data_IF_781876046667
#
_entry.id   IF_781876046667
#
_cell.length_a   1.000
_cell.length_b   1.000
_cell.length_c   1.000
_cell.angle_alpha   90.00
_cell.angle_beta   90.00
_cell.angle_gamma   90.00
#
_symmetry.space_group_name_H-M   'P 1'
#
loop_
_entity.id
_entity.type
_entity.pdbx_description
1 polymer ?
#
# COMPACT_ATOMS: atom_id res chain seq x y z
N UNK A 1 88.08 -21.32 -7.26
CA UNK A 1 86.80 -21.14 -5.82
C UNK A 1 85.69 -20.53 -6.07
N UNK A 2 84.71 -20.49 -6.46
CA UNK A 2 83.18 -19.93 -7.44
C UNK A 2 82.08 -20.66 -6.38
N UNK A 3 81.70 -19.54 -5.65
CA UNK A 3 80.41 -19.80 -4.51
C UNK A 3 78.95 -19.96 -5.69
N UNK A 4 78.76 -20.87 -5.74
CA UNK A 4 76.87 -20.36 -6.47
C UNK A 4 75.67 -20.29 -5.04
N UNK A 5 75.38 -19.55 -5.87
CA UNK A 5 73.98 -19.14 -4.42
C UNK A 5 72.49 -19.23 -4.69
N UNK A 6 72.64 -20.73 -4.32
CA UNK A 6 70.67 -21.34 -4.72
C UNK A 6 69.77 -20.24 -4.32
N UNK A 7 69.07 -19.82 -5.28
CA UNK A 7 67.74 -18.72 -5.10
C UNK A 7 66.37 -19.60 -4.81
N UNK A 8 66.10 -19.50 -3.02
CA UNK A 8 65.28 -20.62 -3.11
C UNK A 8 64.00 -19.51 -3.44
N UNK A 9 63.08 -19.89 -4.22
CA UNK A 9 61.76 -19.14 -4.97
C UNK A 9 60.34 -19.80 -3.83
N UNK A 10 60.29 -18.96 -2.82
CA UNK A 10 58.78 -19.57 -1.99
C UNK A 10 57.47 -19.01 -2.95
N UNK A 11 57.12 -19.91 -2.79
CA UNK A 11 55.40 -19.98 -3.89
C UNK A 11 54.79 -19.75 -2.87
N UNK A 12 54.43 -18.42 -2.91
CA UNK A 12 53.06 -17.87 -1.78
C UNK A 12 51.86 -18.54 -2.10
N UNK A 13 51.45 -19.44 -1.58
CA UNK A 13 49.84 -20.08 -2.07
C UNK A 13 48.96 -19.16 -1.63
N UNK A 14 48.09 -18.52 -2.29
CA UNK A 14 47.01 -17.80 -2.12
C UNK A 14 46.10 -19.03 -1.93
N UNK A 15 45.17 -19.08 -0.55
CA UNK A 15 44.61 -19.71 0.41
C UNK A 15 42.94 -18.99 -0.18
N UNK A 16 42.33 -19.10 -1.12
CA UNK A 16 40.88 -18.66 -1.67
C UNK A 16 40.40 -18.58 -0.50
N UNK A 17 39.75 -18.50 0.18
CA UNK A 17 38.55 -18.87 1.46
C UNK A 17 37.51 -18.51 0.38
N UNK A 18 37.12 -19.62 -0.20
CA UNK A 18 35.35 -19.33 -0.56
C UNK A 18 34.51 -19.57 0.22
N UNK A 19 33.57 -18.05 0.61
CA UNK A 19 32.78 -18.02 1.57
C UNK A 19 31.83 -19.26 1.18
N UNK A 20 30.98 -19.70 2.76
CA UNK A 20 30.75 -21.09 2.52
C UNK A 20 28.96 -20.33 1.84
N UNK A 21 28.75 -20.79 -0.04
CA UNK A 21 27.55 -20.56 0.24
C UNK A 21 26.30 -20.92 0.75
N UNK A 22 25.16 -20.28 1.44
CA UNK A 22 24.12 -20.35 2.00
C UNK A 22 23.07 -21.64 1.44
N UNK A 23 23.66 -22.70 2.36
CA UNK A 23 23.08 -23.62 1.39
C UNK A 23 21.71 -23.44 1.20
N UNK A 24 20.80 -23.67 -0.02
CA UNK A 24 19.34 -24.32 -0.23
C UNK A 24 18.66 -25.19 0.50
N UNK A 25 18.32 -24.23 1.38
CA UNK A 25 17.68 -25.42 2.49
C UNK A 25 16.28 -25.94 2.10
N UNK A 26 16.22 -25.96 0.58
CA UNK A 26 14.73 -25.78 0.14
C UNK A 26 13.67 -25.66 0.21
N UNK A 27 13.63 -24.20 0.96
CA UNK A 27 12.63 -23.15 1.24
C UNK A 27 12.04 -22.05 -0.04
N UNK A 28 11.15 -22.25 0.09
CA UNK A 28 10.59 -20.18 -1.15
C UNK A 28 10.75 -19.41 0.11
N UNK A 29 10.97 -18.73 -0.19
CA UNK A 29 11.05 -17.64 1.09
C UNK A 29 10.00 -16.61 0.52
N UNK A 30 8.72 -16.23 1.09
CA UNK A 30 8.16 -14.51 0.85
C UNK A 30 7.82 -13.72 1.92
N UNK A 31 7.98 -12.66 1.99
CA UNK A 31 7.79 -11.81 3.49
C UNK A 31 6.62 -10.68 3.49
N UNK A 32 6.17 -10.34 4.54
CA UNK A 32 5.37 -9.32 4.55
C UNK A 32 6.00 -8.62 5.82
N UNK A 33 6.09 -7.51 5.13
CA UNK A 33 6.91 -5.99 6.01
C UNK A 33 6.10 -4.84 6.00
N UNK A 34 5.72 -4.82 6.92
CA UNK A 34 4.61 -3.75 7.02
C UNK A 34 4.87 -3.17 8.90
N UNK A 35 3.72 -2.00 9.06
CA UNK A 35 3.62 -1.74 10.52
C UNK A 35 2.99 -2.37 11.48
N UNK A 36 3.47 -3.06 12.26
CA UNK A 36 2.60 -4.28 13.05
C UNK A 36 2.19 -3.87 14.75
N UNK A 37 2.95 -2.48 14.90
CA UNK A 37 2.45 -2.06 16.44
C UNK A 37 2.28 -0.65 16.40
N UNK A 38 2.99 0.17 15.34
CA UNK A 38 2.25 1.56 15.36
C UNK A 38 1.21 2.07 14.36
N UNK A 39 0.82 3.26 14.06
CA UNK A 39 -0.28 4.06 13.90
C UNK A 39 -1.09 3.51 12.54
N UNK A 40 -0.40 2.53 11.69
CA UNK A 40 -0.89 1.58 10.79
C UNK A 40 -1.35 -0.30 11.21
N UNK A 41 -1.05 -0.35 12.22
CA UNK A 41 -1.17 -1.61 12.71
C UNK A 41 -2.51 -2.20 12.04
N UNK A 42 -3.26 -1.47 12.41
CA UNK A 42 -4.80 -1.98 12.59
C UNK A 42 -5.41 -1.94 11.24
N UNK A 43 -4.67 -1.28 10.17
CA UNK A 43 -5.19 -1.27 8.84
C UNK A 43 -4.67 -2.52 7.83
N UNK A 44 -3.38 -2.50 8.28
CA UNK A 44 -2.62 -3.40 7.77
C UNK A 44 -1.73 -4.55 8.65
N UNK A 45 -0.94 -4.08 9.11
CA UNK A 45 0.15 -5.14 10.48
C UNK A 45 -0.22 -6.62 10.77
N UNK A 46 -0.89 -7.06 11.90
CA UNK A 46 -0.87 -8.72 11.91
C UNK A 46 -2.14 -9.22 11.01
N UNK A 47 -3.20 -8.61 10.62
CA UNK A 47 -4.22 -8.89 10.14
C UNK A 47 -3.54 -9.08 8.61
N UNK A 48 -2.76 -8.16 7.76
CA UNK A 48 -1.78 -8.46 6.78
C UNK A 48 -1.10 -9.81 7.21
N UNK A 49 -0.54 -10.30 8.16
CA UNK A 49 -0.07 -11.59 7.89
C UNK A 49 -0.81 -13.12 7.89
N UNK A 50 -2.20 -12.88 8.68
CA UNK A 50 -3.29 -13.64 8.71
C UNK A 50 -3.88 -13.73 7.25
N UNK A 51 -3.90 -12.85 6.40
CA UNK A 51 -4.09 -12.24 4.75
C UNK A 51 -3.12 -13.24 4.20
N UNK A 52 -1.89 -13.36 4.42
CA UNK A 52 -1.18 -13.96 3.23
C UNK A 52 -1.45 -15.08 3.65
N UNK A 53 -0.87 -15.55 4.88
CA UNK A 53 -1.37 -17.06 5.14
C UNK A 53 -2.21 -17.98 4.83
N UNK A 54 -3.14 -17.16 4.62
CA UNK A 54 -4.54 -17.91 4.00
C UNK A 54 -4.42 -17.64 2.79
N UNK A 55 -3.87 -17.13 1.82
CA UNK A 55 -3.27 -17.29 0.69
C UNK A 55 -2.14 -18.20 0.47
N UNK A 56 -1.40 -18.36 1.22
CA UNK A 56 -0.14 -19.57 1.11
C UNK A 56 -1.05 -20.78 1.50
N UNK A 57 -1.94 -21.11 2.34
CA UNK A 57 -2.70 -22.06 2.37
C UNK A 57 -3.60 -22.28 1.42
N UNK A 58 -4.37 -21.98 0.40
CA UNK A 58 -5.21 -21.43 -0.37
C UNK A 58 -4.97 -22.29 -1.60
N UNK A 59 -3.51 -21.59 -1.71
CA UNK A 59 -2.11 -21.90 -3.33
C UNK A 59 -1.59 -23.54 -2.91
N UNK A 60 -1.78 -23.88 -1.50
CA UNK A 60 -1.26 -25.41 -1.49
C UNK A 60 0.18 -25.36 -0.73
N UNK A 61 0.77 -24.47 -0.40
CA UNK A 61 1.72 -24.46 0.71
C UNK A 61 2.96 -24.90 0.27
N UNK A 62 3.24 -25.12 -0.97
CA UNK A 62 4.50 -24.98 -2.33
C UNK A 62 4.59 -24.53 -3.30
N UNK A 63 5.87 -24.34 -3.99
CA UNK A 63 5.82 -23.57 -5.18
C UNK A 63 7.01 -24.10 -5.51
N UNK A 64 6.86 -24.42 -7.07
CA UNK A 64 8.45 -24.79 -7.32
C UNK A 64 9.09 -26.55 -6.73
N UNK A 65 8.33 -26.61 -5.93
CA UNK A 65 8.94 -28.04 -5.47
C UNK A 65 9.29 -28.02 -3.76
N UNK A 66 9.33 -26.50 -3.44
CA UNK A 66 9.55 -25.98 -2.07
C UNK A 66 8.65 -25.61 -1.43
N UNK A 67 8.77 -26.05 -0.43
CA UNK A 67 7.92 -25.24 0.79
C UNK A 67 7.79 -23.98 1.17
N UNK A 68 6.59 -23.45 0.70
CA UNK A 68 6.57 -21.35 0.75
C UNK A 68 6.70 -21.32 2.64
N UNK A 69 7.28 -20.78 3.26
CA UNK A 69 7.77 -19.82 4.19
C UNK A 69 7.36 -18.08 4.11
N UNK A 70 7.07 -18.17 5.30
CA UNK A 70 6.30 -16.61 5.43
C UNK A 70 7.13 -15.93 6.55
N UNK A 71 8.03 -14.96 6.27
CA UNK A 71 8.81 -14.08 6.69
C UNK A 71 8.34 -12.71 7.16
N UNK A 72 8.00 -12.65 8.64
CA UNK A 72 7.24 -11.41 9.11
C UNK A 72 8.31 -9.92 9.51
N UNK A 73 8.33 -8.92 9.21
CA UNK A 73 8.92 -8.12 9.71
C UNK A 73 7.89 -6.88 10.33
N UNK A 74 8.69 -6.21 11.02
CA UNK A 74 7.47 -4.43 11.82
C UNK A 74 9.11 -3.30 11.04
N UNK A 75 8.56 -2.64 10.26
CA UNK A 75 9.75 -1.98 9.62
C UNK A 75 9.54 -0.01 10.31
N UNK A 76 8.40 -0.32 11.21
CA UNK A 76 8.53 0.81 12.28
C UNK A 76 8.05 2.31 12.34
N UNK A 77 7.89 2.00 10.46
CA UNK A 77 7.12 3.47 9.75
C UNK A 77 8.92 4.19 9.68
N UNK A 78 10.10 3.06 9.64
CA UNK A 78 11.45 3.66 9.58
C UNK A 78 11.94 3.50 8.19
N UNK A 79 12.50 4.34 7.51
CA UNK A 79 13.51 3.88 6.29
C UNK A 79 14.51 2.91 6.48
N UNK A 80 15.31 3.68 7.36
CA UNK A 80 16.34 2.86 8.66
C UNK A 80 16.43 1.37 8.24
N UNK A 81 15.55 1.14 9.56
CA UNK A 81 15.13 -0.15 9.49
C UNK A 81 14.41 -0.97 8.65
N UNK A 82 13.32 -0.88 7.78
CA UNK A 82 13.07 -1.05 6.32
C UNK A 82 13.95 -1.38 5.71
N UNK A 83 15.51 -0.97 4.92
CA UNK A 83 16.15 -0.97 4.62
C UNK A 83 17.17 -2.54 4.88
N UNK A 84 17.60 -1.78 6.28
CA UNK A 84 18.08 -2.92 6.98
C UNK A 84 17.59 -4.31 7.12
N UNK A 85 16.18 -4.76 7.29
CA UNK A 85 15.24 -5.86 7.09
C UNK A 85 15.29 -6.40 5.84
N UNK A 86 15.50 -5.31 4.76
CA UNK A 86 15.31 -5.69 3.51
C UNK A 86 16.81 -6.64 2.98
N UNK A 87 17.60 -5.94 3.16
CA UNK A 87 19.28 -6.29 3.08
C UNK A 87 19.47 -7.52 3.69
N UNK A 88 18.97 -7.96 5.14
CA UNK A 88 18.83 -9.09 5.55
C UNK A 88 18.55 -10.13 5.11
N UNK A 89 17.08 -9.77 4.42
CA UNK A 89 16.16 -10.45 3.85
C UNK A 89 16.47 -10.84 2.48
N UNK A 90 16.89 -10.43 1.77
CA UNK A 90 17.78 -10.48 0.61
C UNK A 90 19.13 -11.23 0.17
N UNK A 91 19.89 -10.61 0.99
CA UNK A 91 21.19 -11.34 1.28
C UNK A 91 21.60 -12.38 1.87
N UNK A 92 20.87 -12.41 2.68
CA UNK A 92 20.76 -13.95 4.19
C UNK A 92 19.94 -14.63 4.13
N UNK A 93 18.58 -14.24 4.16
CA UNK A 93 17.76 -15.24 4.25
C UNK A 93 17.06 -15.48 3.10
N UNK A 94 17.35 -15.28 1.98
CA UNK A 94 17.18 -15.73 0.54
C UNK A 94 15.34 -15.44 0.31
N UNK A 95 15.08 -14.43 0.67
CA UNK A 95 13.64 -14.24 0.44
C UNK A 95 13.33 -13.70 -0.99
N UNK A 96 12.27 -14.20 -1.96
CA UNK A 96 12.08 -14.46 -3.25
C UNK A 96 11.44 -13.16 -3.50
N UNK A 97 10.18 -12.77 -2.93
CA UNK A 97 9.58 -11.53 -2.57
C UNK A 97 9.44 -10.84 -1.09
N UNK A 98 9.08 -9.53 -1.26
CA UNK A 98 8.02 -8.87 -0.20
C UNK A 98 7.41 -7.75 -0.39
N UNK A 99 6.26 -8.04 0.28
CA UNK A 99 4.74 -7.59 -0.19
C UNK A 99 4.20 -6.87 1.37
N UNK A 100 3.27 -5.71 1.11
CA UNK A 100 2.43 -4.86 2.11
C UNK A 100 3.23 -3.79 2.21
N UNK A 101 4.43 -3.28 2.98
CA UNK A 101 5.12 -2.16 3.12
C UNK A 101 3.73 -0.98 3.32
N UNK A 102 3.70 -0.50 4.43
CA UNK A 102 2.53 0.24 5.08
C UNK A 102 3.26 1.98 4.75
N UNK A 103 4.18 1.65 4.79
CA UNK A 103 4.96 3.12 4.99
C UNK A 103 5.51 3.63 3.29
N UNK A 104 4.77 4.60 2.33
CA UNK A 104 5.15 5.01 1.20
C UNK A 104 6.79 5.60 1.28
N UNK A 105 7.78 5.77 1.90
CA UNK A 105 9.02 5.90 2.36
C UNK A 105 9.74 4.81 1.98
N UNK A 106 9.59 3.77 2.90
CA UNK A 106 10.03 2.61 3.17
C UNK A 106 10.01 1.94 1.92
N UNK A 107 8.76 1.89 1.24
CA UNK A 107 8.39 1.32 -0.04
C UNK A 107 9.13 1.65 -1.31
N UNK A 108 9.39 3.27 -1.17
CA UNK A 108 10.17 3.96 -2.30
C UNK A 108 11.49 3.53 -2.20
N UNK A 109 12.17 3.42 -1.08
CA UNK A 109 13.57 3.19 -0.98
C UNK A 109 13.33 1.43 -0.90
N UNK A 110 12.91 1.10 -0.43
CA UNK A 110 13.15 -1.01 -1.11
C UNK A 110 12.86 -1.62 -2.26
N UNK A 111 12.04 -0.27 -2.81
CA UNK A 111 11.67 -0.79 -4.38
C UNK A 111 13.01 -0.78 -5.39
N UNK A 112 13.85 0.07 -5.14
CA UNK A 112 15.54 -0.30 -5.49
C UNK A 112 16.29 -0.72 -5.10
N UNK A 113 16.12 -1.00 -3.54
CA UNK A 113 16.75 -2.56 -3.25
C UNK A 113 16.58 -3.74 -4.23
N UNK A 114 15.35 -4.06 -4.30
CA UNK A 114 14.64 -4.97 -5.18
C UNK A 114 14.67 -5.50 -6.17
N UNK A 115 15.01 -4.11 -6.88
CA UNK A 115 15.46 -4.30 -8.18
C UNK A 115 17.22 -4.13 -8.20
N UNK A 116 17.44 -4.06 -7.47
CA UNK A 116 19.56 -4.54 -7.61
C UNK A 116 19.82 -5.53 -7.38
N UNK A 117 18.84 -6.54 -6.39
CA UNK A 117 18.82 -7.95 -6.10
C UNK A 117 18.04 -8.85 -7.03
N UNK A 118 17.63 -8.13 -8.13
CA UNK A 118 16.72 -9.34 -9.17
C UNK A 118 15.41 -9.87 -8.49
N UNK A 119 14.83 -9.21 -7.22
CA UNK A 119 13.60 -9.64 -6.30
C UNK A 119 12.27 -9.04 -6.87
N UNK A 120 11.30 -9.60 -6.36
CA UNK A 120 9.80 -8.49 -6.65
C UNK A 120 9.49 -8.07 -5.11
N UNK A 121 8.67 -7.10 -5.64
CA UNK A 121 8.41 -6.14 -4.61
C UNK A 121 6.72 -5.99 -4.83
N UNK A 122 5.84 -6.00 -3.98
CA UNK A 122 4.91 -5.94 -4.14
C UNK A 122 3.85 -4.97 -2.99
N UNK A 123 3.33 -3.89 -3.27
CA UNK A 123 2.74 -2.65 -2.40
C UNK A 123 1.34 -2.97 -2.13
N UNK A 124 0.96 -3.44 -1.37
CA UNK A 124 -0.58 -3.67 -0.38
C UNK A 124 -1.23 -2.45 -0.21
N UNK A 125 -0.46 -1.69 0.67
CA UNK A 125 -0.66 -1.07 1.64
C UNK A 125 -0.16 0.64 1.43
N UNK A 126 1.58 0.57 1.03
CA UNK A 126 2.27 2.16 0.24
C UNK A 126 1.48 2.62 -0.65
N UNK A 127 1.04 3.54 -0.55
CA UNK A 127 -0.36 4.78 -1.22
C UNK A 127 0.50 5.72 -1.89
N UNK A 128 2.19 6.01 -2.12
CA UNK A 128 2.31 6.98 -2.96
C UNK A 128 2.21 6.76 -4.53
N UNK A 129 1.80 7.33 -5.16
CA UNK A 129 1.81 7.52 -6.60
C UNK A 129 3.12 7.37 -7.10
N UNK A 130 4.43 8.06 -6.25
CA UNK A 130 5.69 7.47 -7.44
C UNK A 130 5.90 6.32 -7.34
N UNK A 131 5.54 5.38 -6.92
CA UNK A 131 5.78 3.94 -6.67
C UNK A 131 5.17 3.31 -8.23
N UNK A 132 4.43 3.94 -9.09
CA UNK A 132 4.44 3.53 -10.37
C UNK A 132 4.26 4.76 -11.14
N UNK A 133 4.63 5.99 -11.10
CA UNK A 133 5.18 6.99 -11.38
C UNK A 133 6.81 7.28 -11.63
N UNK A 134 7.09 8.79 -11.23
CA UNK A 134 8.34 8.94 -11.45
C UNK A 134 9.29 7.99 -11.17
N UNK A 135 8.92 7.07 -10.45
CA UNK A 135 10.57 5.91 -9.36
C UNK A 135 10.23 4.52 -9.50
N UNK A 136 8.99 4.20 -10.88
CA UNK A 136 8.74 3.18 -11.10
C UNK A 136 9.88 2.34 -11.18
N UNK A 137 9.43 0.85 -11.23
CA UNK A 137 10.83 0.10 -11.24
C UNK A 137 9.85 -1.64 -12.03
N UNK A 138 10.59 -2.04 -12.77
CA UNK A 138 10.64 -3.01 -13.53
C UNK A 138 10.44 -4.50 -12.25
N UNK A 139 10.51 -4.17 -11.19
CA UNK A 139 10.25 -5.30 -10.29
C UNK A 139 9.63 -4.72 -9.54
N UNK A 140 9.01 -3.64 -9.26
CA UNK A 140 7.67 -3.16 -8.45
C UNK A 140 6.77 -3.21 -8.92
N UNK A 141 5.90 -3.54 -7.91
CA UNK A 141 3.88 -3.63 -8.09
C UNK A 141 3.11 -3.53 -7.44
N UNK A 142 2.27 -2.58 -7.93
CA UNK A 142 1.30 -1.31 -6.82
C UNK A 142 0.45 -2.13 -6.92
N UNK A 143 -0.02 -2.77 -5.60
CA UNK A 143 -1.65 -4.01 -5.92
C UNK A 143 -2.70 -3.10 -5.54
N UNK A 144 -2.93 -2.57 -4.57
CA UNK A 144 -3.89 -1.51 -3.84
C UNK A 144 -3.75 0.08 -4.85
N UNK A 145 -4.87 0.77 -4.35
CA UNK A 145 -5.36 1.89 -4.62
C UNK A 145 -3.78 2.64 -4.27
N UNK A 146 -3.55 4.02 -5.22
CA UNK A 146 -2.87 4.89 -4.89
C UNK A 146 -3.34 6.32 -4.55
N UNK A 147 -2.58 7.12 -4.02
CA UNK A 147 -3.09 8.23 -4.06
C UNK A 147 -4.06 9.23 -4.86
N UNK A 148 -3.61 8.88 -6.16
CA UNK A 148 -3.99 9.39 -7.26
C UNK A 148 -5.69 9.12 -7.69
N UNK A 149 -5.54 7.44 -7.48
CA UNK A 149 -7.27 7.44 -6.68
C UNK A 149 -7.90 7.30 -6.13
N UNK A 150 -7.34 7.58 -5.15
CA UNK A 150 -8.03 7.81 -3.99
C UNK A 150 -8.22 9.29 -3.59
N UNK A 151 -7.39 10.70 -4.12
CA UNK A 151 -8.21 11.70 -3.97
C UNK A 151 -8.56 12.77 -5.05
N UNK A 152 -8.65 11.75 -6.38
CA UNK A 152 -8.52 12.70 -7.50
C UNK A 152 -10.11 12.57 -7.98
N UNK A 153 -10.92 11.26 -7.73
CA UNK A 153 -12.49 11.31 -7.56
C UNK A 153 -12.95 11.93 -6.68
N UNK A 154 -12.77 11.79 -5.48
CA UNK A 154 -13.59 12.99 -4.24
C UNK A 154 -13.48 14.07 -4.89
N UNK A 155 -12.14 14.71 -4.79
CA UNK A 155 -11.55 16.20 -4.98
C UNK A 155 -12.82 16.58 -6.03
N UNK A 156 -12.42 16.21 -7.48
CA UNK A 156 -13.81 16.56 -8.48
C UNK A 156 -14.93 16.55 -8.08
N UNK A 157 -15.63 15.58 -7.25
CA UNK A 157 -16.93 15.19 -6.59
C UNK A 157 -17.33 16.42 -5.88
N UNK A 158 -16.36 17.04 -4.89
CA UNK A 158 -16.87 18.42 -3.94
C UNK A 158 -16.76 19.21 -4.58
N UNK A 159 -15.89 19.47 -5.39
CA UNK A 159 -16.32 20.65 -6.73
C UNK A 159 -17.67 20.48 -7.31
N UNK A 160 -17.53 19.58 -8.13
CA UNK A 160 -19.15 19.49 -8.33
C UNK A 160 -19.71 20.08 -7.90
N UNK A 161 -19.87 19.69 -6.49
CA UNK A 161 -21.15 19.88 -5.73
C UNK A 161 -20.53 21.75 -4.70
N UNK A 162 -19.99 22.06 -5.72
CA UNK A 162 -19.80 23.69 -5.24
C UNK A 162 -18.87 24.17 -4.09
N UNK A 163 -18.24 22.90 -3.24
CA UNK A 163 -17.22 23.44 -2.39
C UNK A 163 -15.72 23.64 -3.50
N UNK A 164 -15.46 24.48 -3.76
CA UNK A 164 -14.58 25.03 -4.76
C UNK A 164 -13.26 25.19 -3.86
N UNK A 165 -12.91 25.60 -2.44
CA UNK A 165 -11.63 25.73 -1.70
C UNK A 165 -11.38 25.13 -0.35
N UNK A 166 -9.78 24.77 -1.10
CA UNK A 166 -9.49 23.44 0.07
C UNK A 166 -8.38 23.98 0.67
N UNK A 167 -8.54 23.21 2.28
CA UNK A 167 -6.96 23.44 3.16
C UNK A 167 -6.35 22.25 3.29
N UNK A 168 -5.05 21.43 3.28
CA UNK A 168 -4.88 20.53 3.77
C UNK A 168 -3.99 20.73 5.19
N UNK A 169 -4.45 19.36 5.81
CA UNK A 169 -3.55 18.97 7.24
C UNK A 169 -2.83 17.64 6.14
N UNK A 170 -1.69 17.70 6.34
CA UNK A 170 -1.01 16.54 5.49
C UNK A 170 -0.18 15.65 6.29
N UNK A 171 0.41 14.30 6.36
CA UNK A 171 0.84 14.05 6.69
C UNK A 171 2.27 14.36 6.39
N UNK A 172 3.73 14.19 7.38
CA UNK A 172 5.09 15.19 6.85
C UNK A 172 6.18 14.16 6.32
N UNK A 173 5.21 13.15 5.45
CA UNK A 173 6.22 12.40 4.90
C UNK A 173 5.94 11.68 2.93
N UNK A 174 6.47 10.73 2.76
CA UNK A 174 6.76 10.76 1.57
C UNK A 174 4.57 10.37 0.76
N UNK A 175 4.16 9.79 1.61
CA UNK A 175 2.70 9.56 1.40
C UNK A 175 1.83 10.44 1.59
N UNK A 176 1.68 11.69 2.52
CA UNK A 176 1.36 12.56 2.36
C UNK A 176 1.28 14.17 1.62
N UNK A 177 2.69 13.73 1.15
CA UNK A 177 3.14 15.31 0.28
C UNK A 177 2.59 14.73 -0.98
N UNK A 178 2.96 13.05 -1.83
CA UNK A 178 1.88 12.20 -2.59
C UNK A 178 0.98 12.78 -3.07
N UNK A 179 0.04 12.40 -2.26
CA UNK A 179 -1.40 12.31 -1.62
C UNK A 179 -2.10 13.74 -1.99
N UNK A 180 -1.09 15.29 -1.66
CA UNK A 180 -1.78 16.62 -1.20
C UNK A 180 -1.13 16.83 -2.69
N UNK A 181 -0.11 16.46 -3.34
CA UNK A 181 0.33 17.15 -4.54
C UNK A 181 -1.07 16.35 -5.82
N UNK A 182 -1.22 15.06 -5.53
CA UNK A 182 -2.21 14.63 -6.64
C UNK A 182 -3.58 15.31 -6.46
N UNK A 183 -3.95 15.47 -5.49
CA UNK A 183 -5.40 16.31 -5.16
C UNK A 183 -4.79 17.78 -5.11
N UNK A 184 -3.98 18.23 -5.09
CA UNK A 184 -4.29 19.79 -5.19
C UNK A 184 -4.09 19.78 -6.56
N UNK A 185 -3.61 19.33 -8.09
CA UNK A 185 -2.99 18.96 -9.38
C UNK A 185 -4.75 18.53 -9.48
N UNK A 186 -5.61 17.85 -9.29
CA UNK A 186 -6.99 17.46 -9.56
C UNK A 186 -7.96 18.66 -9.11
N UNK A 187 -7.45 19.66 -8.04
CA UNK A 187 -8.29 21.08 -7.67
C UNK A 187 -8.24 21.97 -8.72
N UNK A 188 -6.85 22.02 -8.85
CA UNK A 188 -6.71 23.12 -9.63
C UNK A 188 -7.32 22.81 -11.43
N UNK A 189 -7.02 21.66 -12.03
CA UNK A 189 -7.80 21.12 -13.01
C UNK A 189 -9.29 21.39 -13.07
N UNK A 190 -9.93 21.47 -11.94
CA UNK A 190 -11.33 21.17 -11.68
C UNK A 190 -11.59 22.28 -11.57
N UNK A 191 -11.09 23.63 -11.42
CA UNK A 191 -11.39 24.94 -11.54
C UNK A 191 -11.26 25.70 -9.96
N UNK A 192 -11.00 24.38 -8.73
CA UNK A 192 -11.22 24.51 -7.60
C UNK A 192 -10.08 25.30 -7.09
N UNK A 193 -9.76 25.88 -5.88
CA UNK A 193 -8.45 26.39 -5.44
C UNK A 193 -8.18 26.05 -3.69
N UNK A 194 -6.91 25.68 -3.69
CA UNK A 194 -6.12 25.20 -2.84
C UNK A 194 -5.66 26.66 -1.90
N UNK A 195 -6.17 26.64 -0.27
CA UNK A 195 -6.17 28.48 0.05
C UNK A 195 -4.94 28.06 0.86
N UNK A 196 -4.26 26.73 1.20
CA UNK A 196 -3.09 26.21 2.24
C UNK A 196 -2.59 24.88 2.40
N UNK A 197 -1.82 24.75 3.21
CA UNK A 197 -1.59 22.97 3.75
C UNK A 197 -0.69 23.53 5.41
N UNK A 198 -1.03 22.44 6.05
CA UNK A 198 0.29 22.71 7.32
C UNK A 198 0.23 21.02 7.45
N UNK A 199 1.59 20.78 7.72
CA UNK A 199 2.34 19.28 7.63
C UNK A 199 2.22 18.89 9.02
N UNK A 200 1.92 17.81 9.63
CA UNK A 200 1.50 17.23 10.72
C UNK A 200 2.94 15.61 10.88
N UNK A 201 3.46 15.96 11.63
CA UNK A 201 4.30 14.70 12.04
C UNK A 201 4.07 13.15 11.70
N UNK A 202 4.00 12.22 11.77
CA UNK A 202 3.32 10.95 11.26
C UNK A 202 3.49 10.41 12.80
N UNK A 203 2.34 9.98 13.65
CA UNK A 203 2.02 9.51 15.29
C UNK A 203 2.09 10.95 16.06
N UNK A 204 1.11 11.90 15.45
CA UNK A 204 0.59 13.15 15.92
C UNK A 204 -0.15 12.89 17.10
N UNK A 205 -0.23 13.08 18.47
CA UNK A 205 -1.20 12.97 19.26
C UNK A 205 -2.28 14.52 19.67
N UNK A 206 -1.80 15.45 18.98
CA UNK A 206 -2.15 16.60 19.18
C UNK A 206 -2.60 17.63 17.81
N UNK A 207 -3.66 17.46 17.15
CA UNK A 207 -4.11 17.99 16.05
C UNK A 207 -4.73 19.40 16.16
N UNK A 208 -4.61 20.25 17.59
CA UNK A 208 -5.24 21.21 17.70
C UNK A 208 -5.17 22.34 17.17
N UNK A 209 -3.84 23.10 17.06
CA UNK A 209 -2.89 24.39 16.43
C UNK A 209 -3.38 23.52 14.82
N UNK A 210 -2.83 22.47 14.59
CA UNK A 210 -3.48 22.42 12.77
C UNK A 210 -4.81 22.30 11.83
N UNK A 211 -5.38 21.92 13.04
CA UNK A 211 -6.72 22.43 12.91
C UNK A 211 -7.95 24.03 13.40
N UNK A 212 -7.21 24.56 14.38
CA UNK A 212 -7.70 25.73 14.31
C UNK A 212 -7.28 27.08 12.89
N UNK A 213 -5.54 26.46 12.60
CA UNK A 213 -5.18 26.87 11.04
C UNK A 213 -6.48 26.67 9.93
N UNK A 214 -6.60 25.47 9.56
CA UNK A 214 -7.26 25.09 8.70
C UNK A 214 -8.72 25.64 8.97
N UNK A 215 -9.46 26.06 10.29
CA UNK A 215 -10.71 26.51 10.39
C UNK A 215 -10.71 28.24 9.91
N UNK A 216 -8.90 28.61 10.59
CA UNK A 216 -8.71 30.46 10.01
C UNK A 216 -8.73 30.25 8.73
N UNK A 217 -8.46 29.76 7.83
CA UNK A 217 -8.58 29.30 6.53
C UNK A 217 -9.77 29.87 5.54
N UNK A 218 -10.65 29.66 6.32
CA UNK A 218 -12.17 29.74 5.61
C UNK A 218 -12.40 28.86 4.46
N UNK A 219 -11.47 27.86 4.18
CA UNK A 219 -11.70 26.73 3.22
C UNK A 219 -13.11 26.17 3.29
N UNK A 220 -13.89 25.78 2.44
CA UNK A 220 -15.19 25.08 2.52
C UNK A 220 -14.98 23.35 2.61
N UNK A 221 -13.57 23.25 2.72
CA UNK A 221 -12.90 21.59 2.54
C UNK A 221 -12.09 21.73 3.21
N UNK A 222 -11.90 20.74 4.52
CA UNK A 222 -10.77 20.48 5.27
C UNK A 222 -10.19 18.96 4.67
N UNK A 223 -8.83 18.97 3.90
CA UNK A 223 -8.72 17.90 3.78
C UNK A 223 -7.63 16.95 4.90
N UNK A 224 -8.04 16.61 5.03
CA UNK A 224 -7.28 14.88 6.42
C UNK A 224 -6.24 14.42 5.08
N UNK A 225 -5.28 14.53 4.60
CA UNK A 225 -4.36 14.01 4.09
C UNK A 225 -3.68 12.89 5.20
N UNK A 226 -4.15 12.21 5.96
CA UNK A 226 -3.59 11.41 6.32
C UNK A 226 -4.08 9.67 6.61
N UNK A 227 -3.85 9.26 7.60
CA UNK A 227 -4.53 7.93 7.64
C UNK A 227 -4.33 7.05 8.78
N UNK A 228 -5.05 5.96 9.43
CA UNK A 228 -4.72 5.62 10.28
C UNK A 228 -5.50 5.98 11.45
N UNK A 229 -4.27 5.92 12.69
CA UNK A 229 -4.41 6.42 13.77
C UNK A 229 -4.23 7.99 14.19
N UNK A 230 -3.73 8.44 12.90
CA UNK A 230 -3.73 10.08 12.67
C UNK A 230 -4.81 10.11 12.24
N UNK A 231 -5.25 9.50 11.41
CA UNK A 231 -6.97 9.78 10.85
C UNK A 231 -7.77 10.12 11.86
N UNK A 232 -8.07 9.05 12.78
CA UNK A 232 -8.89 8.76 13.40
C UNK A 232 -8.42 9.83 14.86
N UNK A 233 -7.51 10.34 15.22
CA UNK A 233 -7.09 11.43 16.14
C UNK A 233 -7.65 12.79 15.68
N UNK A 234 -7.17 13.17 14.47
CA UNK A 234 -7.56 14.32 13.81
C UNK A 234 -9.09 14.46 13.49
N UNK A 235 -9.59 13.41 12.65
CA UNK A 235 -11.33 13.62 12.61
C UNK A 235 -12.07 13.74 14.11
N UNK A 236 -11.43 13.03 14.92
CA UNK A 236 -12.27 13.35 16.55
C UNK A 236 -11.90 14.64 17.60
N UNK A 237 -10.78 14.91 16.90
CA UNK A 237 -10.21 16.57 17.26
C UNK A 237 -11.66 17.27 16.59
N UNK A 238 -11.33 17.32 15.00
CA UNK A 238 -12.07 18.39 14.32
C UNK A 238 -13.41 18.02 14.51
N UNK A 239 -14.39 16.92 15.32
CA UNK A 239 -15.69 16.78 16.09
C UNK A 239 -15.59 17.57 17.03
N UNK A 240 -14.55 18.47 18.14
CA UNK A 240 -14.74 18.20 19.58
C UNK A 240 -14.46 19.59 18.77
N UNK A 241 -14.05 20.55 18.29
CA UNK A 241 -13.34 21.66 17.66
C UNK A 241 -15.00 22.16 17.01
N UNK A 242 -15.76 21.65 16.83
CA UNK A 242 -16.92 22.02 15.72
C UNK A 242 -16.45 22.77 14.71
N UNK A 243 -15.79 22.03 13.72
CA UNK A 243 -15.08 22.36 12.45
C UNK A 243 -16.41 21.93 11.25
N UNK A 244 -16.90 20.97 11.45
CA UNK A 244 -18.39 20.72 10.49
C UNK A 244 -19.29 21.39 12.03
N UNK A 245 -20.26 21.83 11.27
CA UNK A 245 -20.85 21.81 9.77
C UNK A 245 -20.07 23.22 8.75
N UNK A 246 -19.43 24.20 9.55
CA UNK A 246 -19.17 24.90 8.77
C UNK A 246 -17.72 24.85 7.62
N UNK A 247 -17.29 23.67 7.96
CA UNK A 247 -16.13 23.50 6.94
C UNK A 247 -16.37 21.44 6.82
N UNK A 248 -16.17 21.04 5.30
CA UNK A 248 -16.64 19.88 5.08
C UNK A 248 -14.97 19.26 5.61
N UNK A 249 -14.82 18.09 6.13
CA UNK A 249 -13.76 17.52 6.13
C UNK A 249 -14.08 16.37 4.99
N UNK A 250 -13.01 16.21 4.50
CA UNK A 250 -12.80 15.50 3.53
C UNK A 250 -11.37 14.31 3.64
N UNK A 251 -11.64 12.76 3.90
CA UNK A 251 -10.63 12.05 3.98
C UNK A 251 -10.66 11.19 2.76
N UNK A 252 -9.92 11.31 2.17
CA UNK A 252 -9.24 10.79 0.91
C UNK A 252 -9.17 8.65 1.10
N UNK A 253 -8.24 8.98 2.17
CA UNK A 253 -7.36 7.88 2.80
C UNK A 253 -8.46 7.35 3.90
N UNK A 254 -9.32 6.46 3.77
CA UNK A 254 -10.31 6.11 4.87
C UNK A 254 -10.74 4.20 5.23
N UNK A 255 -10.31 3.56 5.51
CA UNK A 255 -10.67 2.31 5.81
C UNK A 255 -11.45 1.76 6.78
N UNK A 256 -12.11 0.55 6.33
CA UNK A 256 -13.00 -0.15 7.68
C UNK A 256 -12.44 0.32 8.99
N UNK A 257 -11.25 -0.53 9.33
CA UNK A 257 -10.57 -0.16 10.20
C UNK A 257 -10.98 1.31 11.10
N UNK A 258 -10.67 2.23 10.11
CA UNK A 258 -10.79 3.37 10.60
C UNK A 258 -12.36 4.04 11.36
N UNK A 259 -12.97 3.90 10.31
CA UNK A 259 -14.25 3.57 10.59
C UNK A 259 -15.11 3.25 11.77
N UNK A 260 -14.29 1.70 12.13
CA UNK A 260 -15.02 1.36 13.72
C UNK A 260 -13.85 1.72 14.67
N UNK A 261 -12.60 2.43 14.47
CA UNK A 261 -11.95 3.24 15.11
C UNK A 261 -12.52 4.23 15.88
N UNK A 262 -13.04 5.17 15.34
CA UNK A 262 -13.77 6.29 15.07
C UNK A 262 -15.11 6.61 15.30
N UNK A 263 -16.21 4.86 15.27
CA UNK A 263 -17.50 4.75 15.45
C UNK A 263 -18.35 5.87 14.29
N UNK A 264 -19.15 5.57 13.78
CA UNK A 264 -20.37 6.05 13.29
C UNK A 264 -20.84 7.22 13.28
N UNK A 265 -21.20 7.54 14.41
CA UNK A 265 -21.33 8.77 15.54
C UNK A 265 -20.51 10.24 14.89
N UNK A 266 -19.44 9.98 14.53
CA UNK A 266 -18.46 10.55 13.97
C UNK A 266 -18.21 10.52 12.36
N UNK A 267 -17.85 9.40 12.26
CA UNK A 267 -17.64 9.03 10.63
C UNK A 267 -19.31 8.94 9.76
N UNK A 268 -19.80 9.10 9.84
CA UNK A 268 -21.69 9.18 9.27
C UNK A 268 -21.13 10.35 8.44
N UNK A 269 -21.36 9.79 6.35
CA UNK A 269 -21.58 10.81 5.93
C UNK A 269 -20.28 11.08 4.93
N UNK A 270 -19.14 10.66 5.65
CA UNK A 270 -17.83 10.86 5.13
C UNK A 270 -17.87 9.71 4.06
N UNK A 271 -17.57 10.61 2.49
CA UNK A 271 -17.08 9.77 1.48
C UNK A 271 -16.10 9.46 0.91
N UNK A 272 -15.31 8.16 0.66
CA UNK A 272 -14.47 8.23 0.13
C UNK A 272 -14.12 7.18 -0.76
N UNK A 273 -13.19 6.56 -1.58
CA UNK A 273 -12.82 5.31 -2.90
C UNK A 273 -12.36 4.09 -1.56
N UNK A 274 -13.39 3.32 -2.09
CA UNK A 274 -12.37 1.61 -2.04
C UNK A 274 -12.24 0.67 -2.74
N UNK A 275 -11.14 -0.28 -2.82
CA UNK A 275 -10.81 -0.94 -3.82
C UNK A 275 -11.68 -2.08 -3.76
N UNK A 276 -12.37 -2.65 -2.01
CA UNK A 276 -12.61 -3.73 -1.88
C UNK A 276 -13.56 -3.58 -0.65
N UNK A 277 -15.28 -4.15 -0.45
CA UNK A 277 -15.57 -4.11 0.62
C UNK A 277 -16.46 -5.87 1.14
N UNK A 278 -15.85 -6.36 2.44
CA UNK A 278 -16.66 -7.34 2.56
C UNK A 278 -17.76 -7.85 2.32
N UNK A 279 -18.74 -6.92 2.62
CA UNK A 279 -20.09 -7.31 2.33
C UNK A 279 -21.02 -7.08 1.01
N UNK A 280 -19.29 -6.70 -0.19
CA UNK A 280 -20.22 -6.61 -1.74
C UNK A 280 -20.66 -7.83 -1.98
N UNK A 281 -20.66 -8.92 -2.27
CA UNK A 281 -21.14 -9.98 -2.96
C UNK A 281 -21.11 -11.67 -1.79
N UNK A 282 -21.39 -12.89 -2.17
CA UNK A 282 -20.95 -13.93 -1.46
C UNK A 282 -19.68 -14.28 -1.23
N UNK A 283 -19.20 -14.10 -2.51
CA UNK A 283 -17.57 -14.29 -2.44
C UNK A 283 -16.89 -13.97 -1.43
N UNK A 284 -17.11 -12.48 -1.34
CA UNK A 284 -16.39 -11.57 0.11
C UNK A 284 -16.54 -11.40 1.50
N UNK A 285 -17.93 -11.75 0.90
CA UNK A 285 -19.32 -12.89 2.29
C UNK A 285 -18.21 -13.65 3.09
N UNK A 286 -18.20 -14.85 2.23
CA UNK A 286 -17.67 -15.81 2.48
C UNK A 286 -16.01 -15.90 2.90
N UNK A 287 -14.98 -15.04 1.98
CA UNK A 287 -13.84 -14.50 2.66
C UNK A 287 -13.45 -14.13 4.02
N UNK A 288 -14.26 -12.80 3.74
CA UNK A 288 -14.06 -12.56 4.82
C UNK A 288 -14.53 -13.12 6.18
N UNK A 289 -15.52 -14.35 6.44
CA UNK A 289 -15.54 -14.78 7.39
C UNK A 289 -14.82 -15.87 8.10
N UNK A 290 -13.99 -16.37 6.76
CA UNK A 290 -12.46 -16.85 7.23
C UNK A 290 -11.26 -16.45 7.78
N UNK A 291 -11.73 -14.75 7.58
CA UNK A 291 -10.51 -14.32 8.00
C UNK A 291 -11.18 -13.50 9.47
N UNK A 292 -11.91 -13.15 9.75
CA UNK A 292 -12.62 -12.97 10.88
C UNK A 292 -12.29 -13.90 12.16
N UNK A 293 -12.62 -14.74 11.86
CA UNK A 293 -12.61 -16.51 12.30
C UNK A 293 -11.07 -16.33 13.35
N UNK A 294 -10.20 -16.06 12.48
CA UNK A 294 -8.48 -15.78 12.81
C UNK A 294 -8.43 -14.63 13.82
N UNK A 295 -9.09 -13.23 13.36
CA UNK A 295 -8.50 -12.04 13.72
C UNK A 295 -9.66 -11.69 14.97
N UNK A 296 -11.13 -12.18 14.52
CA UNK A 296 -12.36 -11.01 15.28
C UNK A 296 -12.68 -9.67 14.70
N UNK A 297 -11.98 -9.59 13.43
CA UNK A 297 -12.22 -8.51 13.16
C UNK A 297 -12.36 -8.33 11.44
N UNK A 298 -12.94 -7.51 10.84
CA UNK A 298 -13.52 -7.78 9.67
C UNK A 298 -12.07 -7.08 8.65
N UNK A 299 -11.82 -7.75 7.57
CA UNK A 299 -10.69 -7.39 6.81
C UNK A 299 -11.06 -5.85 5.86
N UNK A 300 -10.35 -5.18 5.88
CA UNK A 300 -10.45 -4.31 5.04
C UNK A 300 -9.70 -4.67 3.61
N UNK A 301 -9.70 -3.44 2.73
CA UNK A 301 -9.00 -3.69 1.40
C UNK A 301 -7.96 -3.77 0.95
N UNK A 302 -6.70 -3.55 1.82
CA UNK A 302 -5.29 -3.73 1.96
C UNK A 302 -4.92 -5.16 2.08
N UNK A 303 -5.86 -5.71 3.03
CA UNK A 303 -5.47 -7.75 3.48
C UNK A 303 -6.72 -8.17 2.61
N UNK A 304 -7.86 -7.42 1.68
CA UNK A 304 -7.96 -8.23 0.74
C UNK A 304 -7.02 -8.19 -0.31
N UNK A 305 -6.43 -7.09 -0.99
CA UNK A 305 -5.38 -6.95 -1.98
C UNK A 305 -4.16 -7.79 -1.63
N UNK A 306 -3.83 -7.65 -0.39
CA UNK A 306 -2.49 -8.83 0.11
C UNK A 306 -2.22 -10.44 -0.35
N UNK A 307 -3.86 -10.32 -0.14
CA UNK A 307 -4.25 -12.03 -0.17
C UNK A 307 -3.97 -11.82 -1.91
N UNK A 308 -4.65 -11.57 -2.82
CA UNK A 308 -4.98 -11.55 -4.17
C UNK A 308 -3.16 -11.59 -4.48
N UNK A 309 -2.77 -10.51 -4.17
CA UNK A 309 -1.21 -10.31 -4.60
C UNK A 309 0.13 -11.53 -4.44
N UNK A 310 -0.29 -11.94 -2.90
CA UNK A 310 0.67 -13.25 -2.78
C UNK A 310 -0.09 -14.26 -3.59
N UNK A 311 -1.08 -14.52 -3.97
CA UNK A 311 -1.84 -15.68 -4.55
C UNK A 311 -1.15 -15.65 -5.75
N UNK A 312 -1.58 -14.54 -6.92
CA UNK A 312 -1.19 -14.24 -8.15
C UNK A 312 0.26 -13.75 -7.94
N UNK A 313 1.37 -13.54 -7.22
CA UNK A 313 2.45 -14.16 -7.41
C UNK A 313 2.79 -15.49 -7.56
N UNK A 314 2.64 -16.13 -6.43
CA UNK A 314 2.81 -17.62 -6.84
C UNK A 314 2.39 -18.44 -7.59
N UNK A 315 1.01 -18.27 -8.54
CA UNK A 315 0.86 -19.09 -9.58
C UNK A 315 1.71 -18.18 -10.49
N UNK A 316 2.12 -17.18 -10.73
CA UNK A 316 2.79 -16.77 -11.96
C UNK A 316 4.24 -17.37 -11.73
N UNK A 317 4.89 -17.55 -10.36
CA UNK A 317 5.69 -18.03 -10.26
C UNK A 317 5.78 -20.21 -10.47
N UNK A 318 4.65 -20.47 -10.27
CA UNK A 318 4.23 -21.71 -10.69
C UNK A 318 4.30 -21.85 -11.82
N UNK A 319 3.41 -20.93 -12.62
CA UNK A 319 3.48 -21.13 -14.30
C UNK A 319 4.45 -20.74 -15.13
N UNK A 320 5.84 -20.06 -14.43
CA UNK A 320 6.94 -19.57 -15.03
C UNK A 320 8.07 -20.59 -14.91
N UNK A 321 7.65 -21.11 -14.05
CA UNK A 321 9.19 -22.41 -13.14
C UNK A 321 9.79 -21.81 -13.10
N UNK A 322 9.92 -20.61 -12.32
CA UNK A 322 11.07 -19.98 -11.75
C UNK A 322 10.86 -18.97 -10.94
N UNK A 323 11.85 -18.29 -9.87
CA UNK A 323 11.67 -16.95 -8.92
C UNK A 323 12.14 -15.97 -9.74
N UNK A 324 13.03 -16.18 -11.25
CA UNK A 324 13.46 -14.89 -12.03
C UNK A 324 12.72 -13.61 -11.55
N UNK A 325 12.86 -12.78 -11.49
CA UNK A 325 12.00 -11.43 -10.98
C UNK A 325 11.20 -10.42 -12.54
N UNK A 326 11.73 -10.56 -13.38
CA UNK A 326 11.80 -10.39 -14.66
C UNK A 326 11.06 -11.44 -15.51
N UNK A 327 11.02 -12.78 -15.37
CA UNK A 327 10.08 -13.74 -15.79
C UNK A 327 8.91 -13.62 -14.99
N UNK A 328 8.60 -13.79 -13.94
CA UNK A 328 7.52 -13.56 -12.71
C UNK A 328 6.79 -12.39 -12.88
N UNK A 329 7.32 -10.95 -12.90
CA UNK A 329 6.42 -9.75 -13.17
C UNK A 329 6.06 -10.17 -15.11
N UNK A 330 6.43 -10.39 -16.05
CA UNK A 330 5.92 -10.42 -17.24
C UNK A 330 4.93 -11.53 -17.49
N UNK A 331 4.85 -12.69 -16.56
CA UNK A 331 3.75 -13.84 -16.38
C UNK A 331 2.81 -12.89 -15.11
N UNK A 332 3.06 -12.26 -14.75
CA UNK A 332 1.93 -11.72 -13.74
C UNK A 332 1.10 -10.67 -14.87
N UNK A 333 1.82 -9.83 -15.64
CA UNK A 333 1.22 -8.71 -16.60
C UNK A 333 0.83 -9.55 -17.85
N UNK A 334 1.08 -10.92 -18.10
CA UNK A 334 0.74 -11.64 -19.66
C UNK A 334 -0.52 -11.59 -19.60
N UNK A 335 -1.66 -11.35 -18.66
CA UNK A 335 -3.02 -11.67 -18.38
C UNK A 335 -3.93 -11.31 -17.45
N UNK A 336 -5.17 -10.69 -17.74
CA UNK A 336 -6.05 -9.89 -16.61
C UNK A 336 -6.37 -11.45 -15.36
N UNK A 337 -6.45 -10.73 -14.83
CA UNK A 337 -6.98 -11.98 -13.13
C UNK A 337 -7.92 -11.70 -12.39
N UNK A 338 -8.84 -13.06 -12.28
CA UNK A 338 -10.16 -12.81 -11.08
C UNK A 338 -9.76 -13.41 -9.70
N UNK A 339 -10.39 -13.04 -8.89
CA UNK A 339 -10.38 -13.29 -7.78
C UNK A 339 -11.20 -12.95 -6.94
N UNK A 340 -11.21 -13.29 -5.28
CA UNK A 340 -12.02 -12.05 -4.21
C UNK A 340 -12.18 -10.93 -4.52
N UNK A 341 -10.80 -10.48 -4.86
CA UNK A 341 -10.62 -8.74 -4.54
C UNK A 341 -11.20 -8.13 -5.99
N UNK A 342 -11.30 -8.79 -6.67
CA UNK A 342 -11.56 -8.45 -7.86
C UNK A 342 -12.46 -9.18 -8.95
N UNK A 343 -13.69 -8.64 -9.58
CA UNK A 343 -14.05 -9.50 -10.90
C UNK A 343 -12.95 -9.44 -12.24
N UNK A 344 -11.72 -8.63 -12.28
CA UNK A 344 -10.80 -8.14 -13.39
C UNK A 344 -10.23 -7.34 -13.23
N UNK A 345 -8.97 -7.52 -13.07
CA UNK A 345 -7.52 -6.97 -12.28
C UNK A 345 -6.67 -7.08 -13.74
N UNK A 346 -5.48 -6.11 -13.54
CA UNK A 346 -5.05 -6.13 -15.14
C UNK A 346 -3.46 -5.66 -14.12
N UNK A 347 -2.41 -6.15 -14.62
CA UNK A 347 -0.93 -5.49 -13.90
C UNK A 347 -0.43 -4.72 -15.52
N UNK A 348 -0.73 -3.33 -15.51
CA UNK A 348 0.21 -2.49 -16.07
C UNK A 348 1.45 -2.39 -16.37
N UNK A 349 2.01 -1.97 -17.54
CA UNK A 349 3.31 -1.94 -18.00
C UNK A 349 4.04 -1.12 -16.64
N UNK A 350 3.70 0.19 -16.27
CA UNK A 350 3.82 0.84 -15.43
C UNK A 350 3.84 -0.09 -13.53
N UNK A 351 3.32 -0.83 -13.53
CA UNK A 351 3.46 -2.03 -12.26
C UNK A 351 1.99 -1.58 -11.56
N UNK A 352 1.45 -0.63 -12.50
CA UNK A 352 -0.03 -0.72 -11.31
C UNK A 352 -0.95 -1.55 -11.79
N UNK A 353 -2.03 -1.62 -10.28
CA UNK A 353 -2.56 -2.66 -10.83
C UNK A 353 -4.26 -2.52 -10.84
N UNK A 354 -4.98 -2.01 -12.23
CA UNK A 354 -5.75 -2.02 -12.34
C UNK A 354 -7.29 -2.20 -12.25
N UNK A 355 -8.49 -1.55 -11.83
CA UNK A 355 -9.39 -2.66 -11.60
C UNK A 355 -10.71 -1.59 -11.45
N UNK A 356 -11.99 -2.16 -11.10
CA UNK A 356 -12.81 -1.03 -11.09
C UNK A 356 -13.05 -0.88 -8.98
N UNK A 357 -13.26 0.32 -9.05
CA UNK A 357 -13.46 0.36 -7.44
C UNK A 357 -14.74 1.27 -7.27
N UNK A 358 -15.24 1.63 -5.70
CA UNK A 358 -16.44 1.51 -5.27
C UNK A 358 -16.06 2.93 -4.55
N UNK A 359 -16.88 4.09 -5.03
CA UNK A 359 -16.88 5.18 -4.21
C UNK A 359 -18.20 4.97 -3.13
N UNK A 360 -17.41 5.07 -1.62
CA UNK A 360 -18.19 4.73 -0.23
C UNK A 360 -19.29 5.77 0.54
N UNK A 361 -19.97 5.71 0.98
CA UNK A 361 -20.52 6.65 2.19
C UNK A 361 -20.70 6.12 3.39
N UNK A 362 -19.91 6.53 4.45
CA UNK A 362 -20.28 6.03 5.79
C UNK A 362 -21.54 5.93 5.92
N UNK A 363 -22.34 4.95 6.74
CA UNK A 363 -24.01 4.73 7.37
C UNK A 363 -24.00 5.52 8.70
N UNK A 364 -25.29 6.37 8.07
CA UNK A 364 -25.60 6.96 10.08
C UNK A 364 -26.01 5.89 10.54
N UNK A 365 -25.36 5.69 11.94
CA UNK A 365 -25.80 5.05 13.03
C UNK A 365 -27.35 4.27 12.90
N UNK A 366 -28.50 4.05 12.33
CA UNK A 366 -29.42 4.09 12.00
C UNK A 366 -29.65 3.28 10.92
N UNK A 367 -28.74 3.34 10.41
CA UNK A 367 -28.11 2.76 8.71
C UNK A 367 -27.87 0.97 8.72
N UNK A 368 -27.31 0.94 10.11
CA UNK A 368 -26.27 -0.10 10.61
C UNK A 368 -27.14 -0.83 10.99
N UNK A 369 -27.03 -2.26 10.36
CA UNK A 369 -27.99 -3.45 10.61
C UNK A 369 -27.11 -3.93 11.31
N UNK A 370 -25.63 -4.60 11.41
CA UNK A 370 -25.25 -5.54 12.24
C UNK A 370 -24.11 -5.09 12.65
N UNK A 371 -22.86 -5.54 13.17
CA UNK A 371 -22.01 -5.37 13.30
C UNK A 371 -21.12 -4.93 12.20
N UNK A 372 -19.98 -4.26 11.58
CA UNK A 372 -19.30 -3.72 10.81
C UNK A 372 -20.20 -3.65 9.78
N UNK A 373 -21.30 -3.13 9.17
CA UNK A 373 -22.36 -2.71 8.48
C UNK A 373 -21.80 -1.18 8.59
N UNK A 374 -20.88 -0.78 8.11
CA UNK A 374 -20.50 0.25 7.91
C UNK A 374 -21.00 1.57 6.93
N UNK A 375 -20.45 0.88 6.06
CA UNK A 375 -20.53 1.14 4.40
C UNK A 375 -21.99 1.12 3.26
N UNK A 376 -22.41 2.38 2.80
CA UNK A 376 -23.38 1.96 1.72
C UNK A 376 -22.30 2.20 0.27
N UNK A 377 -22.50 1.28 -0.30
CA UNK A 377 -21.91 1.52 -1.72
C UNK A 377 -23.20 2.87 -2.42
N UNK A 378 -21.87 4.05 -2.66
CA UNK A 378 -22.75 4.98 -3.39
C UNK A 378 -22.75 4.78 -5.47
N UNK A 379 -21.72 4.65 -5.84
CA UNK A 379 -21.04 4.17 -7.17
C UNK A 379 -19.97 3.30 -7.38
N UNK A 380 -19.93 2.43 -8.61
CA UNK A 380 -19.00 1.50 -9.23
C UNK A 380 -18.55 2.40 -10.12
N UNK A 381 -17.04 2.53 -9.86
CA UNK A 381 -15.69 3.42 -10.69
C UNK A 381 -15.43 2.52 -11.64
N UNK A 382 -15.36 2.65 -12.69
CA UNK A 382 -14.71 1.95 -13.97
C UNK A 382 -12.87 1.63 -13.95
N UNK A 383 -12.69 1.19 -13.98
CA UNK A 383 -10.68 1.09 -14.05
C UNK A 383 -10.30 1.98 -14.83
N UNK A 384 -10.97 2.79 -16.40
CA UNK A 384 -10.36 3.77 -16.74
C UNK A 384 -10.58 5.02 -16.38
N UNK A 385 -11.21 5.46 -15.80
CA UNK A 385 -12.02 6.65 -14.67
C UNK A 385 -10.86 6.91 -13.26
N UNK A 386 -11.26 5.31 -12.26
CA UNK A 386 -10.41 5.33 -11.19
C UNK A 386 -8.99 5.32 -11.04
N UNK A 387 -8.49 4.89 -11.94
CA UNK A 387 -6.75 5.19 -12.26
C UNK A 387 -6.41 6.13 -13.20
N UNK A 388 -5.12 6.77 -12.40
CA UNK A 388 -4.61 7.63 -13.92
C UNK A 388 -3.67 7.10 -15.10
N UNK A 389 -4.38 7.60 -16.28
CA UNK A 389 -3.84 7.17 -17.15
C UNK A 389 -2.40 6.64 -16.98
N UNK A 390 -2.17 5.51 -18.47
CA UNK A 390 -0.58 5.28 -18.33
C UNK A 390 0.29 6.35 -18.96
N UNK A 391 -0.19 7.56 -19.63
CA UNK A 391 0.80 8.48 -20.22
C UNK A 391 0.66 9.55 -19.74
N UNK A 392 0.00 9.43 -18.31
CA UNK A 392 0.09 10.48 -17.53
C UNK A 392 0.71 10.24 -16.19
N UNK A 393 1.60 8.96 -15.85
CA UNK A 393 2.09 8.29 -14.65
C UNK A 393 3.55 8.82 -14.31
N UNK A 394 4.32 9.44 -15.73
CA UNK A 394 5.41 9.84 -15.55
C UNK A 394 6.80 8.99 -15.37
N UNK A 395 6.34 7.60 -15.43
CA UNK A 395 6.91 6.35 -15.49
C UNK A 395 7.91 6.38 -16.61
N UNK A 396 9.33 6.00 -16.20
CA UNK A 396 10.32 6.01 -17.32
C UNK A 396 10.01 4.24 -18.21
N UNK A 397 9.80 3.54 -17.66
CA UNK A 397 9.37 2.15 -18.08
C UNK A 397 8.16 2.38 -19.29
N UNK A 398 7.40 3.51 -19.13
CA UNK A 398 6.28 3.79 -20.29
C UNK A 398 6.93 5.18 -21.52
N UNK A 399 7.92 5.74 -21.42
CA UNK A 399 8.15 6.43 -21.89
C UNK A 399 8.07 6.16 -23.66
N UNK A 400 7.42 6.50 -24.38
CA UNK A 400 7.60 6.44 -25.62
C UNK A 400 9.15 6.57 -26.77
N UNK A 401 10.02 5.33 -26.71
CA UNK A 401 11.15 4.64 -27.24
C UNK A 401 11.68 5.82 -28.78
#
# INVERSE_FOLDING_TARGET
MAWRQIRRIGILGLLFLSAPAAADDGAFRIGVMNDQSGPYADLAGPGSVVAARMAIEDFGGAVLGKKIELLVADHQNKVDIGMTIGREWYEEKGVDAIFDITNSGVGLALQNLARSHNKVIIFDSASSSDLTGKACSPNGIQWNADNWSNGVALMRLLIKDGRDTFFFITADYAFGVSLEADARDAIAKAGGQTLGAVRAPLNTADFSSYLLTAQASKAKVVVLANSGADLSTSLKQANEFGITPAQYIATPITYLSDVNAIGLPIAHDLLFMQSWYWDLNDQTRAWAKRFFSRTHRMPNDNQAALYSSVVHYLEAVAKSGTDDAPIVVKTMKAAPFHDVFTDHGVVREDGRVVYDRYLMRVKRPEESKYPWDYLALVAKIPADQAFRPLGATGCPLTAPK
#
